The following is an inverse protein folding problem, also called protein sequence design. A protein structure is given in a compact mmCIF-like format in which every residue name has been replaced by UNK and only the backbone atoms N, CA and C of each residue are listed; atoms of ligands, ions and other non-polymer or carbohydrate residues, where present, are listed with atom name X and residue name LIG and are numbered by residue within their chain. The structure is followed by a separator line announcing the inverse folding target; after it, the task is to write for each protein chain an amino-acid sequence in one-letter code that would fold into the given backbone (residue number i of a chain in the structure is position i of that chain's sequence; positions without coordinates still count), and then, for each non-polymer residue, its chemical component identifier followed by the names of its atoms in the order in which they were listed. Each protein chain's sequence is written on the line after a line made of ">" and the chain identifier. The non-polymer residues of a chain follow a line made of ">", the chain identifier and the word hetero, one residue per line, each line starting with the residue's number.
data_IF_317179219728
#
_entry.id   IF_317179219728
#
_cell.length_a   1.000
_cell.length_b   1.000
_cell.length_c   1.000
_cell.angle_alpha   90.00
_cell.angle_beta   90.00
_cell.angle_gamma   90.00
#
_symmetry.space_group_name_H-M   'P 1'
#
loop_
_entity.id
_entity.type
_entity.pdbx_description
1 polymer ?
#
# COMPACT_ATOMS: atom_id res chain seq x y z
N UNK A 1 9.07 -8.49 4.98
CA UNK A 1 7.89 -7.60 4.98
C UNK A 1 7.54 -7.48 4.10
N UNK A 2 6.29 -7.19 3.56
CA UNK A 2 5.27 -7.34 2.61
C UNK A 2 4.51 -5.63 2.05
N UNK A 3 4.62 -5.62 1.13
CA UNK A 3 5.00 -4.00 0.36
C UNK A 3 3.53 -4.10 -0.11
N UNK A 4 1.99 -3.58 -0.47
CA UNK A 4 0.71 -3.67 -1.57
C UNK A 4 0.74 -2.03 -1.93
N UNK A 5 0.93 -2.24 -2.50
CA UNK A 5 0.17 -0.67 -3.38
C UNK A 5 -1.07 -0.83 -4.71
N UNK A 6 -2.03 -0.15 -4.01
CA UNK A 6 -3.34 0.34 -4.31
C UNK A 6 -3.63 1.33 -5.66
N UNK A 7 -3.07 0.67 -6.75
CA UNK A 7 -3.31 1.68 -7.97
C UNK A 7 -4.30 2.24 -8.78
N UNK A 8 -5.10 3.58 -9.04
CA UNK A 8 -5.48 3.85 -9.90
C UNK A 8 -4.74 3.35 -11.72
N UNK A 9 -6.15 3.32 -12.39
CA UNK A 9 -5.55 3.43 -14.04
C UNK A 9 -4.72 4.76 -14.33
N UNK A 10 -3.94 5.31 -14.72
CA UNK A 10 -3.56 6.77 -15.04
C UNK A 10 -3.09 7.77 -13.99
N UNK A 11 -2.46 7.00 -13.21
CA UNK A 11 -2.52 7.64 -12.05
C UNK A 11 -1.18 8.01 -12.16
N UNK A 12 -0.84 9.49 -12.22
CA UNK A 12 0.82 9.91 -11.48
C UNK A 12 1.24 9.45 -10.24
N UNK A 13 0.94 9.79 -9.21
CA UNK A 13 1.14 9.56 -8.39
C UNK A 13 1.40 7.85 -7.59
N UNK A 14 0.79 7.16 -8.58
CA UNK A 14 1.09 5.94 -8.44
C UNK A 14 2.13 5.40 -8.94
N UNK A 15 2.11 5.87 -10.34
CA UNK A 15 3.41 5.29 -11.08
C UNK A 15 5.05 6.00 -10.33
N UNK A 16 4.63 7.07 -9.30
CA UNK A 16 6.04 7.94 -9.10
C UNK A 16 6.17 6.56 -7.84
N UNK A 17 4.96 6.68 -6.98
CA UNK A 17 5.69 5.47 -5.80
C UNK A 17 6.21 4.21 -6.04
N UNK A 18 5.95 3.91 -6.89
CA UNK A 18 6.21 2.32 -7.64
C UNK A 18 7.69 2.33 -8.36
N UNK A 19 7.97 3.74 -8.91
CA UNK A 19 9.30 3.42 -9.38
C UNK A 19 10.18 3.84 -8.24
N UNK A 20 9.85 4.84 -7.42
CA UNK A 20 10.61 4.87 -6.31
C UNK A 20 11.11 3.65 -5.15
N UNK A 21 9.73 2.71 -5.44
CA UNK A 21 10.21 1.63 -4.35
C UNK A 21 11.00 0.76 -5.03
N UNK A 22 11.03 0.37 -6.62
CA UNK A 22 11.71 -0.47 -7.56
C UNK A 22 12.93 0.13 -7.60
N UNK A 23 13.28 1.45 -7.33
CA UNK A 23 14.46 2.17 -7.09
C UNK A 23 15.08 1.63 -6.08
N UNK A 24 14.76 1.42 -5.47
CA UNK A 24 15.06 1.62 -3.87
C UNK A 24 15.20 -0.44 -3.47
N UNK A 25 14.98 -0.98 -4.49
CA UNK A 25 15.00 -2.43 -4.32
C UNK A 25 13.76 -2.89 -3.64
N UNK A 26 12.66 -2.19 -3.17
CA UNK A 26 11.28 -2.35 -1.94
C UNK A 26 10.98 -3.24 -2.91
N UNK A 27 10.60 -4.88 -2.48
CA UNK A 27 9.32 -5.72 -3.60
C UNK A 27 7.79 -5.14 -3.00
N UNK A 28 6.94 -5.27 -3.78
CA UNK A 28 6.04 -4.92 -4.01
C UNK A 28 5.29 -5.42 -4.90
N UNK A 29 3.49 -5.74 -4.34
CA UNK A 29 2.76 -6.02 -5.08
C UNK A 29 1.55 -4.96 -5.80
N UNK A 30 1.30 -5.26 -7.04
CA UNK A 30 0.14 -3.90 -7.21
C UNK A 30 -0.81 -4.52 -7.61
N UNK A 31 -2.26 -4.14 -6.42
CA UNK A 31 -3.49 -3.95 -6.33
C UNK A 31 -4.46 -2.63 -7.83
N UNK A 32 -5.32 -3.68 -7.81
CA UNK A 32 -6.32 -2.34 -8.78
C UNK A 32 -7.17 -1.73 -7.86
N UNK A 33 -7.13 -0.61 -7.30
CA UNK A 33 -8.43 0.23 -6.42
C UNK A 33 -9.99 0.13 -7.46
N UNK A 34 -9.43 0.44 -8.57
CA UNK A 34 -10.81 0.48 -9.37
C UNK A 34 -11.26 -1.02 -9.38
N UNK A 35 -11.14 -1.77 -9.64
CA UNK A 35 -11.80 -3.22 -9.24
C UNK A 35 -12.71 -3.17 -7.92
N UNK A 36 -12.20 -2.49 -6.98
CA UNK A 36 -12.84 -2.60 -5.28
C UNK A 36 -13.03 -0.86 -4.96
N UNK A 37 -13.74 -0.24 -5.59
CA UNK A 37 -13.28 1.43 -5.40
C UNK A 37 -14.34 1.74 -3.93
N UNK A 38 -15.56 0.95 -4.11
CA UNK A 38 -16.21 0.78 -2.55
C UNK A 38 -15.85 0.51 -1.46
N UNK A 39 -14.87 -0.44 -1.61
CA UNK A 39 -14.25 -0.64 -0.44
C UNK A 39 -13.19 0.17 0.01
N UNK A 40 -12.35 0.51 -0.98
CA UNK A 40 -11.40 1.62 -0.53
C UNK A 40 -12.24 3.34 0.10
N UNK A 41 -13.21 3.39 -1.25
CA UNK A 41 -14.46 4.49 -0.24
C UNK A 41 -14.60 4.32 0.72
N UNK A 42 -14.98 3.39 1.33
CA UNK A 42 -15.67 2.56 2.69
C UNK A 42 -14.36 2.91 3.83
N UNK A 43 -13.18 2.02 3.63
CA UNK A 43 -12.06 2.60 4.58
C UNK A 43 -11.64 3.98 4.61
N UNK A 44 -12.52 4.93 3.87
CA UNK A 44 -12.13 6.26 3.90
C UNK A 44 -11.04 6.96 3.21
N UNK A 45 -10.33 6.03 2.46
CA UNK A 45 -8.90 6.46 1.81
C UNK A 45 -9.72 7.23 0.45
N UNK A 46 -9.47 8.55 0.58
CA UNK A 46 -9.64 9.45 -0.63
C UNK A 46 -8.95 9.72 -1.85
N UNK A 47 -7.64 9.12 -2.07
CA UNK A 47 -6.89 9.52 -2.80
C UNK A 47 -5.56 8.26 -3.34
N UNK A 48 -5.66 8.31 -4.03
CA UNK A 48 -4.28 6.90 -5.01
C UNK A 48 -2.91 7.48 -4.88
N UNK A 49 -2.17 6.76 -4.62
CA UNK A 49 -1.97 5.51 -4.31
C UNK A 49 -2.48 4.95 -2.86
N UNK A 50 -2.52 3.56 -2.39
CA UNK A 50 -3.09 3.49 -1.39
C UNK A 50 -2.01 2.10 -0.78
N UNK A 51 -0.82 2.67 -0.06
CA UNK A 51 0.18 1.65 0.49
C UNK A 51 -0.32 1.11 1.64
N UNK A 52 0.28 -0.34 1.45
CA UNK A 52 -0.01 -1.22 2.88
C UNK A 52 1.42 -2.00 3.09
N UNK A 53 1.42 -1.86 4.19
CA UNK A 53 3.00 -2.03 4.43
C UNK A 53 2.89 -2.98 5.83
N UNK A 54 3.91 -4.59 5.58
CA UNK A 54 3.08 -5.61 6.81
C UNK A 54 4.85 -5.82 6.79
N UNK A 55 5.41 -5.34 7.86
CA UNK A 55 6.47 -5.47 8.71
C UNK A 55 6.82 -6.79 8.76
N UNK A 56 7.71 -7.47 9.37
CA UNK A 56 8.23 -8.70 9.67
C UNK A 56 7.84 -8.95 11.14
N UNK A 57 8.19 -7.45 11.87
CA UNK A 57 7.78 -7.66 13.36
C UNK A 57 7.43 -6.18 13.82
N UNK A 58 6.44 -6.00 14.47
CA UNK A 58 5.15 -5.20 14.61
C UNK A 58 3.94 -4.61 13.70
N UNK A 59 3.49 -3.43 13.68
CA UNK A 59 1.68 -3.55 13.30
C UNK A 59 2.47 -3.04 11.95
N UNK A 60 0.93 -3.36 11.18
CA UNK A 60 0.77 -3.22 9.65
C UNK A 60 0.32 -1.74 9.59
N UNK A 61 0.86 -1.00 8.41
CA UNK A 61 0.56 -0.08 8.21
C UNK A 61 0.34 0.72 6.92
N UNK A 62 -0.71 1.77 6.90
CA UNK A 62 -0.87 2.06 5.74
C UNK A 62 -1.11 3.15 5.55
N UNK A 63 -1.29 4.04 4.05
CA UNK A 63 -1.35 5.56 3.79
C UNK A 63 -2.01 5.56 2.65
N UNK A 64 -2.48 6.65 2.12
CA UNK A 64 -3.14 7.14 1.01
C UNK A 64 -2.18 8.35 0.18
N UNK A 65 -2.57 8.50 -1.09
CA UNK A 65 -1.91 9.82 -1.96
C UNK A 65 0.02 9.50 -2.09
N UNK A 66 0.22 9.93 -2.42
CA UNK A 66 2.04 10.25 -2.26
C UNK A 66 2.53 10.98 -1.54
N UNK A 67 3.49 9.92 -0.49
CA UNK A 67 4.23 11.10 0.86
C UNK A 67 5.25 10.82 0.69
N UNK A 68 6.28 11.27 0.15
CA UNK A 68 7.73 11.27 0.18
C UNK A 68 8.40 10.52 1.27
N UNK A 69 7.80 11.28 2.54
CA UNK A 69 7.95 11.38 3.49
C UNK A 69 7.83 9.82 4.18
N UNK A 70 6.90 9.15 3.97
CA UNK A 70 6.36 7.75 3.99
C UNK A 70 7.29 7.04 3.49
N UNK A 71 7.33 6.86 1.92
CA UNK A 71 8.44 6.40 1.27
C UNK A 71 9.38 6.60 1.27
N UNK A 72 10.12 7.42 2.20
CA UNK A 72 11.70 7.53 2.46
C UNK A 72 11.79 6.93 3.87
N UNK A 73 11.10 7.02 5.12
CA UNK A 73 10.83 5.77 5.99
C UNK A 73 11.01 4.60 5.70
N UNK A 74 10.23 3.76 4.82
CA UNK A 74 10.00 2.33 4.22
C UNK A 74 11.24 1.84 4.29
N UNK A 75 12.14 2.88 3.55
CA UNK A 75 13.34 2.79 2.11
C UNK A 75 14.64 2.68 3.12
N UNK A 76 14.18 3.38 4.58
CA UNK A 76 15.07 3.72 5.55
C UNK A 76 14.83 2.31 6.73
N UNK A 77 13.53 1.58 6.65
CA UNK A 77 13.32 0.36 7.27
C UNK A 77 12.94 0.89 8.72
N UNK A 78 12.50 1.91 8.83
CA UNK A 78 12.34 2.86 9.71
C UNK A 78 10.35 3.23 9.92
N UNK A 79 9.69 2.20 9.66
CA UNK A 79 8.01 2.50 9.06
C UNK A 79 7.39 3.02 10.98
N UNK A 80 7.70 2.88 12.04
CA UNK A 80 7.51 2.43 13.05
C UNK A 80 7.47 4.13 13.77
N UNK A 81 8.80 4.73 13.17
CA UNK A 81 9.17 6.23 14.29
C UNK A 81 8.16 7.39 13.58
N UNK A 82 7.44 7.07 12.37
CA UNK A 82 7.34 8.42 11.99
C UNK A 82 5.34 8.57 11.86
N UNK A 83 5.00 8.06 12.99
CA UNK A 83 3.68 8.32 13.30
C UNK A 83 3.10 7.73 12.68
N UNK A 84 2.88 6.69 11.88
CA UNK A 84 1.88 5.83 10.78
C UNK A 84 1.36 4.91 11.86
N UNK A 85 0.81 5.24 13.43
CA UNK A 85 0.15 4.84 14.10
C UNK A 85 -1.25 4.41 13.66
N UNK A 86 -1.64 5.12 12.62
CA UNK A 86 -2.94 5.32 12.39
C UNK A 86 -4.09 3.74 12.45
N UNK A 87 -3.29 2.52 11.57
CA UNK A 87 -4.08 1.91 10.70
C UNK A 87 -3.49 0.48 10.80
N UNK A 88 -3.29 0.21 12.25
CA UNK A 88 -3.18 -1.30 12.66
C UNK A 88 -4.39 -2.18 12.79
N UNK A 89 -5.36 -1.60 12.35
CA UNK A 89 -7.04 -2.15 12.70
C UNK A 89 -7.61 -2.44 10.47
N UNK A 90 -6.63 -1.90 9.99
CA UNK A 90 -7.08 -1.82 8.48
C UNK A 90 -7.05 -3.31 7.63
N UNK A 91 -5.82 -3.94 7.88
CA UNK A 91 -5.05 -5.18 7.49
C UNK A 91 -6.56 -6.19 7.90
N UNK A 92 -6.69 -6.67 9.07
CA UNK A 92 -8.06 -7.05 9.50
C UNK A 92 -10.03 -6.68 8.51
N UNK A 93 -10.04 -5.82 7.88
CA UNK A 93 -11.20 -5.58 7.56
C UNK A 93 -10.95 -6.00 5.88
N UNK A 94 -9.89 -5.71 5.14
CA UNK A 94 -9.75 -6.05 3.48
C UNK A 94 -9.21 -7.75 3.45
N UNK A 95 -8.52 -8.00 4.35
CA UNK A 95 -8.30 -9.32 4.21
C UNK A 95 -9.52 -10.40 4.37
N UNK A 96 -10.22 -10.25 5.71
CA UNK A 96 -11.51 -11.21 5.98
C UNK A 96 -13.02 -10.77 4.53
N UNK A 97 -12.24 -9.72 3.90
CA UNK A 97 -13.85 -9.67 2.74
C UNK A 97 -13.10 -10.19 1.26
N UNK A 98 -12.13 -9.90 1.16
CA UNK A 98 -11.50 -9.91 -0.12
C UNK A 98 -10.04 -10.88 -0.05
N UNK A 99 -9.93 -11.90 0.09
CA UNK A 99 -8.33 -12.35 0.56
C UNK A 99 -7.94 -12.13 -1.07
N UNK A 100 -8.11 -12.49 -2.24
CA UNK A 100 -7.91 -12.55 -3.51
C UNK A 100 -6.91 -10.98 -3.73
N UNK A 101 -7.39 -10.05 -3.02
CA UNK A 101 -6.73 -8.69 -3.12
C UNK A 101 -5.27 -9.01 -2.41
N UNK A 102 -4.61 -10.14 -1.71
CA UNK A 102 -3.55 -10.38 -1.21
C UNK A 102 -2.69 -11.21 -1.57
N UNK A 103 -3.64 -11.76 -2.44
CA UNK A 103 -2.79 -13.42 -3.05
C UNK A 103 -2.36 -13.37 -4.31
N UNK A 104 -1.34 -12.81 -3.69
CA UNK A 104 -0.25 -12.77 -5.40
C UNK A 104 -0.22 -12.07 -6.64
N UNK A 105 0.50 -11.64 -7.57
CA UNK A 105 0.10 -10.69 -8.70
C UNK A 105 -0.50 -12.12 -9.85
N UNK A 106 -1.70 -11.64 -9.90
CA UNK A 106 -2.00 -12.54 -12.01
C UNK A 106 -1.21 -11.65 -12.63
N UNK A 107 -0.38 -12.52 -13.32
CA UNK A 107 0.44 -12.67 -14.51
C UNK A 107 0.17 -11.12 -15.38
N UNK A 108 1.45 -10.58 -15.18
CA UNK A 108 1.23 -9.95 -16.21
C UNK A 108 1.77 -10.72 -17.23
N UNK A 109 0.77 -10.63 -18.42
CA UNK A 109 0.77 -11.55 -19.45
C UNK A 109 0.74 -10.12 -20.67
#
# INVERSE_FOLDING_TARGET
>A
MKVIVFCLPDCQPCRMTKERFAANGIEFVEGSIEKHRELFRNLGFKSAPVVLVEPDTGMALSWSGYRPEFIKALIEGKPDGYGITGYARMRVSIEMREPELFSAPGEAK
#
